data_IF_173066990920
#
_entry.id   IF_173066990920
#
_cell.length_a   1.000
_cell.length_b   1.000
_cell.length_c   1.000
_cell.angle_alpha   90.00
_cell.angle_beta   90.00
_cell.angle_gamma   90.00
#
_symmetry.space_group_name_H-M   'P 1'
#
loop_
_entity.id
_entity.type
_entity.pdbx_description
1 polymer ?
#
# COMPACT_ATOMS: atom_id res chain seq x y z
N UNK A 1 0.16 -11.62 -1.05
CA UNK A 1 0.71 -11.99 -0.23
C UNK A 1 2.13 -10.69 -0.50
N UNK A 2 2.32 -10.43 -2.03
CA UNK A 2 3.49 -9.92 -2.12
C UNK A 2 3.56 -8.55 -1.96
N UNK A 3 2.22 -7.90 -1.66
CA UNK A 3 1.62 -6.46 -1.88
C UNK A 3 2.09 -5.84 -0.21
N UNK A 4 1.12 -6.75 0.30
CA UNK A 4 1.54 -6.17 2.43
C UNK A 4 2.95 -6.47 2.63
N UNK A 5 3.73 -7.27 2.07
CA UNK A 5 4.86 -7.80 2.60
C UNK A 5 6.10 -6.40 1.98
N UNK A 6 5.89 -6.03 1.03
CA UNK A 6 6.44 -5.00 0.01
C UNK A 6 6.09 -3.71 0.79
N UNK A 7 5.11 -3.55 1.16
CA UNK A 7 4.51 -2.80 1.97
C UNK A 7 5.19 -2.08 3.67
N UNK A 8 5.08 -3.59 3.88
CA UNK A 8 5.57 -3.64 5.54
C UNK A 8 7.23 -3.26 5.54
N UNK A 9 8.04 -3.52 4.06
CA UNK A 9 9.77 -2.98 3.50
C UNK A 9 9.86 -1.76 3.50
N UNK A 10 8.35 -1.05 3.62
CA UNK A 10 8.82 0.39 2.82
C UNK A 10 9.27 0.41 1.46
N UNK A 11 8.55 -0.88 0.45
CA UNK A 11 9.01 -0.93 -0.56
C UNK A 11 7.83 -0.16 -1.66
N UNK A 12 8.09 0.81 -2.65
CA UNK A 12 7.19 0.75 -3.66
C UNK A 12 6.72 -0.01 -4.59
N UNK A 13 4.93 0.22 -4.68
CA UNK A 13 4.55 -0.88 -5.68
C UNK A 13 3.79 -0.30 -6.93
N UNK A 14 4.66 -1.29 -7.92
CA UNK A 14 3.77 -0.67 -9.47
C UNK A 14 2.63 -1.72 -9.63
N UNK A 15 1.64 -1.34 -9.41
CA UNK A 15 0.82 -2.22 -9.60
C UNK A 15 -0.15 -1.74 -10.84
N UNK A 16 -0.87 -2.37 -11.67
CA UNK A 16 -1.30 -2.66 -12.63
C UNK A 16 -2.61 -1.91 -12.50
N UNK A 17 -3.38 -1.22 -13.27
CA UNK A 17 -4.70 -0.79 -13.44
C UNK A 17 -5.80 -1.74 -13.20
N UNK A 18 -6.99 -1.36 -12.73
CA UNK A 18 -8.27 -2.46 -12.56
C UNK A 18 -8.01 -3.69 -11.38
N UNK A 19 -7.60 -3.37 -10.36
CA UNK A 19 -7.29 -4.27 -9.09
C UNK A 19 -7.31 -3.27 -7.94
N UNK A 20 -7.89 -3.86 -6.68
CA UNK A 20 -7.76 -3.31 -5.28
C UNK A 20 -6.54 -2.81 -4.73
N UNK A 21 -5.62 -3.76 -5.30
CA UNK A 21 -3.88 -3.27 -4.90
C UNK A 21 -3.84 -1.61 -5.84
N UNK A 22 -4.31 -1.56 -6.99
CA UNK A 22 -3.70 -0.42 -8.09
C UNK A 22 -4.76 0.77 -7.14
N UNK A 23 -5.96 0.61 -6.35
CA UNK A 23 -7.27 1.29 -5.63
C UNK A 23 -6.06 1.88 -4.30
N UNK A 24 -5.42 0.91 -3.87
CA UNK A 24 -4.78 1.32 -2.74
C UNK A 24 -3.73 1.94 -2.92
N UNK A 25 -2.48 1.78 -3.81
CA UNK A 25 -1.34 2.19 -4.42
C UNK A 25 -2.54 3.95 -4.68
N UNK A 26 -2.88 4.27 -5.23
CA UNK A 26 -3.37 5.60 -5.66
C UNK A 26 -3.67 5.81 -4.61
N UNK A 27 -4.70 5.66 -3.74
CA UNK A 27 -5.24 6.63 -2.82
C UNK A 27 -4.25 6.61 -1.62
N UNK A 28 -2.99 6.08 -1.72
CA UNK A 28 -1.98 6.58 -0.86
C UNK A 28 -0.78 6.75 -0.81
N UNK A 29 -0.62 6.69 -2.14
CA UNK A 29 0.99 7.01 -2.25
C UNK A 29 1.97 6.54 -1.98
N UNK A 30 1.49 5.28 -2.35
CA UNK A 30 2.80 3.99 -1.87
C UNK A 30 3.33 3.16 -3.31
N UNK A 31 3.53 4.22 -3.87
CA UNK A 31 3.98 3.64 -5.44
C UNK A 31 3.50 4.37 -6.49
N UNK A 32 3.37 3.39 -7.98
CA UNK A 32 2.69 4.12 -8.93
C UNK A 32 1.23 3.01 -9.88
N UNK A 33 0.44 3.60 -10.20
CA UNK A 33 0.02 2.72 -11.11
C UNK A 33 -0.22 2.58 -12.62
N UNK A 34 0.32 1.97 -12.94
CA UNK A 34 0.30 1.81 -15.07
C UNK A 34 -0.70 1.12 -15.31
N UNK A 35 -1.17 1.82 -16.97
CA UNK A 35 -2.50 0.69 -17.63
C UNK A 35 -1.50 0.05 -18.28
N UNK A 36 0.02 0.04 -18.46
CA UNK A 36 0.43 -1.25 -19.42
C UNK A 36 2.09 -1.78 -18.62
N UNK A 37 2.25 -2.64 -18.53
CA UNK A 37 3.68 -3.45 -18.21
C UNK A 37 4.78 -2.64 -19.24
N UNK A 38 4.57 -1.93 -20.38
CA UNK A 38 5.51 -1.21 -21.06
C UNK A 38 5.81 -0.27 -20.19
N UNK A 39 4.95 0.59 -19.26
CA UNK A 39 5.31 1.84 -18.78
C UNK A 39 6.52 1.51 -17.37
N UNK A 40 6.90 0.07 -17.05
CA UNK A 40 7.68 0.11 -15.82
C UNK A 40 8.47 0.63 -15.78
N UNK A 41 9.53 0.20 -17.22
CA UNK A 41 10.90 1.02 -17.03
C UNK A 41 10.77 2.25 -17.01
N UNK A 42 9.47 3.21 -17.38
CA UNK A 42 9.78 4.53 -17.26
C UNK A 42 9.80 5.31 -15.63
N UNK A 43 9.40 4.33 -14.61
CA UNK A 43 9.36 4.59 -13.42
C UNK A 43 10.51 4.03 -12.24
N UNK A 44 11.45 3.17 -12.67
CA UNK A 44 12.74 2.49 -12.50
C UNK A 44 13.76 3.49 -12.09
N UNK A 45 13.59 4.40 -12.91
CA UNK A 45 14.73 5.60 -12.65
C UNK A 45 14.43 6.68 -11.81
N UNK A 46 13.78 7.04 -11.14
CA UNK A 46 13.09 7.61 -10.49
C UNK A 46 13.09 7.74 -8.70
N UNK A 47 14.72 7.54 -8.72
CA UNK A 47 15.05 7.62 -7.17
C UNK A 47 14.32 8.32 -6.01
N UNK A 48 14.23 9.83 -6.29
CA UNK A 48 13.13 10.52 -5.58
C UNK A 48 11.86 10.30 -5.17
N UNK A 49 11.33 9.93 -6.51
CA UNK A 49 10.08 9.76 -5.99
C UNK A 49 9.72 7.95 -5.47
N UNK A 50 11.09 6.91 -5.73
CA UNK A 50 10.92 5.57 -5.24
C UNK A 50 11.28 6.23 -3.18
N UNK A 51 11.81 6.94 -2.99
CA UNK A 51 12.38 7.16 -1.34
C UNK A 51 10.63 7.94 -0.76
N UNK A 52 10.27 8.68 -1.36
CA UNK A 52 8.97 9.73 -0.98
C UNK A 52 7.79 8.27 -1.20
N UNK A 53 7.34 7.34 -1.58
CA UNK A 53 6.65 6.05 -1.71
C UNK A 53 6.82 5.17 -0.69
N UNK A 54 8.31 4.98 -0.76
CA UNK A 54 9.05 4.02 0.28
C UNK A 54 8.10 4.17 1.96
N UNK A 55 8.80 5.44 2.18
CA UNK A 55 7.81 6.40 3.59
C UNK A 55 6.88 6.03 3.43
N UNK A 56 5.60 6.21 2.82
CA UNK A 56 3.91 6.14 2.59
C UNK A 56 3.44 4.72 2.49
N UNK A 57 4.41 3.75 2.29
CA UNK A 57 4.35 2.55 1.92
C UNK A 57 4.17 2.07 3.02
N UNK A 58 5.45 2.09 4.57
CA UNK A 58 5.74 1.85 5.61
C UNK A 58 4.61 2.60 6.34
N UNK A 59 4.19 3.82 6.32
CA UNK A 59 3.13 4.57 6.91
C UNK A 59 1.83 3.52 6.94
N UNK A 60 1.44 3.13 5.60
CA UNK A 60 0.36 2.91 5.08
C UNK A 60 0.33 1.29 5.88
N UNK A 61 1.09 1.07 5.69
CA UNK A 61 1.77 -0.96 6.08
C UNK A 61 1.06 -0.65 8.61
N UNK A 62 1.67 0.19 8.63
CA UNK A 62 1.56 0.65 10.35
C UNK A 62 -0.16 1.20 10.41
N UNK A 63 -0.49 1.92 9.53
CA UNK A 63 -1.97 2.45 9.99
C UNK A 63 -3.30 1.14 9.76
N UNK A 64 -3.09 0.72 8.43
CA UNK A 64 -4.04 0.11 7.65
C UNK A 64 -3.61 -2.08 8.09
N UNK A 65 -2.79 -2.24 7.82
CA UNK A 65 -1.93 -3.83 7.63
C UNK A 65 -1.29 -4.33 9.14
N UNK A 66 -0.47 -3.28 9.84
CA UNK A 66 -0.29 -4.00 11.11
C UNK A 66 -1.29 -4.93 11.87
N UNK A 67 -0.43 -6.05 12.48
CA UNK A 67 -1.46 -6.41 13.87
C UNK A 67 -2.27 -5.98 14.74
N UNK A 68 -1.48 -4.56 15.37
CA UNK A 68 -2.22 -3.66 15.59
C UNK A 68 -3.47 -2.68 15.01
N UNK A 69 -3.23 -2.70 14.17
CA UNK A 69 -4.09 -1.84 13.49
C UNK A 69 -5.23 -2.70 12.97
N UNK A 70 -5.22 -4.20 12.77
CA UNK A 70 -5.94 -5.42 12.86
C UNK A 70 -7.12 -5.61 14.37
N UNK A 71 -6.25 -5.50 14.90
CA UNK A 71 -6.57 -6.00 16.65
C UNK A 71 -7.84 -4.50 16.99
N UNK A 72 -7.07 -3.26 16.90
CA UNK A 72 -7.77 -2.31 17.17
C UNK A 72 -9.10 -2.27 16.18
N UNK A 73 -9.12 -2.68 14.46
CA UNK A 73 -10.72 -2.91 13.84
C UNK A 73 -11.25 -3.63 14.30
N UNK A 74 -11.22 -5.25 14.58
CA UNK A 74 -11.56 -6.21 14.86
C UNK A 74 -12.42 -5.84 16.44
N UNK A 75 -11.59 -5.17 17.19
CA UNK A 75 -12.32 -4.72 18.29
C UNK A 75 -13.14 -3.86 18.56
N UNK A 76 -13.13 -2.81 17.78
CA UNK A 76 -14.19 -2.11 17.09
C UNK A 76 -15.37 -2.92 16.43
N UNK A 77 -15.42 -3.34 15.72
CA UNK A 77 -16.78 -4.39 15.16
C UNK A 77 -17.26 -4.81 16.20
N UNK A 78 -16.65 -5.68 17.37
CA UNK A 78 -16.82 -6.16 18.26
C UNK A 78 -18.09 -5.41 19.16
N UNK A 79 -17.46 -4.02 19.36
CA UNK A 79 -17.98 -3.27 20.13
C UNK A 79 -19.20 -2.53 19.93
N UNK A 80 -19.22 -2.82 18.65
CA UNK A 80 -20.65 -2.26 17.66
C UNK A 80 -21.68 -3.01 17.77
N UNK A 81 -21.29 -4.27 18.07
CA UNK A 81 -22.36 -5.60 18.02
C UNK A 81 -22.75 -6.00 19.20
N UNK A 82 -22.02 -5.75 20.07
CA UNK A 82 -22.18 -5.74 21.36
C UNK A 82 -23.01 -4.35 21.94
N UNK A 83 -24.06 -4.20 22.76
CA UNK A 83 -24.62 -3.35 23.21
C UNK A 83 -24.43 -3.03 24.68
#
# INVERSE_FOLDING_TARGET
MSYLQALSAGVPTIALEGNAVADDVAAHETGVVVSDLAQVNDWLSREDEVQHWGAHARQRFEHAFSKEAWLLRITQVYKELVP
#
